data_IF_467829974684
#
_entry.id   IF_467829974684
#
_cell.length_a   1.000
_cell.length_b   1.000
_cell.length_c   1.000
_cell.angle_alpha   90.00
_cell.angle_beta   90.00
_cell.angle_gamma   90.00
#
_symmetry.space_group_name_H-M   'P 1'
#
loop_
_entity.id
_entity.type
_entity.pdbx_description
1 polymer ?
#
# COMPACT_ATOMS: atom_id res chain seq x y z
N UNK A 1 25.20 -23.97 -2.64
CA UNK A 1 24.49 -24.63 -3.12
C UNK A 1 22.98 -24.51 -3.61
N UNK A 2 22.63 -24.60 -4.73
CA UNK A 2 21.08 -24.52 -5.07
C UNK A 2 20.12 -25.44 -4.80
N UNK A 3 19.21 -24.53 -4.04
CA UNK A 3 17.92 -25.50 -3.42
C UNK A 3 16.77 -24.94 -4.32
N UNK A 4 15.73 -25.48 -4.47
CA UNK A 4 14.30 -25.46 -4.91
C UNK A 4 13.18 -25.09 -3.56
N UNK A 5 12.45 -23.84 -3.82
CA UNK A 5 11.60 -23.57 -2.79
C UNK A 5 10.60 -24.38 -3.34
N UNK A 6 9.18 -24.63 -3.17
CA UNK A 6 8.17 -24.60 -3.19
C UNK A 6 7.16 -24.00 -2.33
N UNK A 7 6.60 -22.47 -2.36
CA UNK A 7 6.10 -21.53 -1.69
C UNK A 7 4.67 -21.50 -2.43
N UNK A 8 3.84 -21.65 -0.81
CA UNK A 8 2.20 -22.13 -0.81
C UNK A 8 1.95 -20.50 0.11
N UNK A 9 1.01 -19.07 -0.48
CA UNK A 9 1.15 -18.35 -0.42
C UNK A 9 -0.84 -18.05 0.06
N UNK A 10 -1.02 -17.59 1.02
CA UNK A 10 -2.66 -17.58 1.69
C UNK A 10 -2.93 -16.25 2.16
N UNK A 11 -3.76 -16.00 1.73
CA UNK A 11 -4.67 -14.29 1.91
C UNK A 11 -4.97 -13.61 1.21
N UNK A 12 -4.88 -12.02 0.75
CA UNK A 12 -5.12 -11.29 -0.34
C UNK A 12 -4.26 -10.85 -1.32
N UNK A 13 -3.82 -11.89 -1.60
CA UNK A 13 -2.68 -12.39 -2.76
C UNK A 13 -2.92 -12.38 -4.34
N UNK A 14 -4.27 -13.10 -4.56
CA UNK A 14 -4.95 -12.63 -5.92
C UNK A 14 -5.61 -11.35 -6.42
N UNK A 15 -5.39 -11.13 -7.39
CA UNK A 15 -5.83 -9.30 -8.32
C UNK A 15 -4.83 -8.26 -7.86
N UNK A 16 -4.55 -8.62 -6.91
CA UNK A 16 -3.73 -6.99 -5.72
C UNK A 16 -2.48 -6.94 -6.59
N UNK A 17 -1.54 -7.85 -7.45
CA UNK A 17 -0.53 -7.56 -8.00
C UNK A 17 0.83 -8.56 -7.02
N UNK A 18 0.21 -9.46 -6.77
CA UNK A 18 1.46 -10.34 -5.72
C UNK A 18 2.56 -11.07 -6.75
N UNK A 19 1.80 -11.48 -7.85
CA UNK A 19 2.87 -12.41 -8.54
C UNK A 19 3.71 -11.20 -9.46
N UNK A 20 3.92 -9.90 -9.68
CA UNK A 20 4.43 -9.30 -9.86
C UNK A 20 5.34 -8.66 -8.84
N UNK A 21 4.77 -8.50 -7.53
CA UNK A 21 6.17 -8.27 -6.28
C UNK A 21 6.58 -9.30 -6.00
N UNK A 22 6.30 -10.84 -6.23
CA UNK A 22 7.06 -11.78 -6.00
C UNK A 22 8.24 -11.77 -7.12
N UNK A 23 7.90 -11.74 -8.50
CA UNK A 23 8.89 -11.36 -9.22
C UNK A 23 9.75 -10.19 -9.21
N UNK A 24 9.34 -8.88 -8.94
CA UNK A 24 10.63 -7.75 -8.41
C UNK A 24 11.28 -8.21 -6.88
N UNK A 25 10.48 -9.23 -6.37
CA UNK A 25 11.58 -9.53 -4.76
C UNK A 25 12.80 -10.56 -5.14
N UNK A 26 12.22 -11.57 -6.37
CA UNK A 26 13.03 -12.49 -6.68
C UNK A 26 14.04 -12.02 -7.77
N UNK A 27 13.76 -11.21 -8.43
CA UNK A 27 15.06 -10.55 -9.41
C UNK A 27 16.01 -9.80 -8.38
N UNK A 28 15.67 -8.92 -7.16
CA UNK A 28 16.78 -8.08 -6.16
C UNK A 28 17.96 -9.48 -5.48
N UNK A 29 17.10 -10.61 -5.21
CA UNK A 29 17.68 -11.59 -4.25
C UNK A 29 18.48 -12.82 -5.66
N UNK A 30 18.68 -12.52 -6.74
CA UNK A 30 19.46 -13.63 -7.46
C UNK A 30 18.13 -14.87 -7.72
N UNK A 31 17.01 -14.71 -7.61
CA UNK A 31 16.18 -16.29 -7.55
C UNK A 31 15.38 -16.48 -8.73
N UNK A 32 15.19 -17.13 -9.36
CA UNK A 32 14.51 -17.86 -10.91
C UNK A 32 13.39 -18.55 -10.01
N UNK A 33 12.35 -18.41 -11.36
CA UNK A 33 11.46 -19.37 -10.85
C UNK A 33 9.96 -19.02 -11.53
N UNK A 34 9.23 -19.40 -10.84
CA UNK A 34 7.53 -18.70 -11.59
C UNK A 34 6.25 -18.47 -10.35
N UNK A 35 5.41 -17.72 -10.39
CA UNK A 35 4.37 -17.42 -9.64
C UNK A 35 3.05 -17.74 -10.12
N UNK A 36 2.36 -18.55 -10.13
CA UNK A 36 1.14 -18.87 -10.49
C UNK A 36 -0.55 -18.90 -9.01
N UNK A 37 -1.63 -18.67 -10.13
CA UNK A 37 -2.94 -18.19 -8.94
C UNK A 37 -3.08 -19.52 -9.33
N UNK A 38 -3.80 -20.22 -8.11
CA UNK A 38 -4.09 -21.52 -8.08
C UNK A 38 -5.83 -21.18 -7.74
N UNK A 39 -7.04 -22.50 -8.42
CA UNK A 39 -7.85 -21.97 -8.12
C UNK A 39 -9.10 -21.95 -6.76
N UNK A 40 -7.76 -22.62 -5.53
CA UNK A 40 -8.63 -22.25 -4.23
C UNK A 40 -8.39 -20.72 -3.91
N UNK A 41 -7.64 -20.04 -4.51
CA UNK A 41 -7.65 -18.57 -4.18
C UNK A 41 -5.85 -18.19 -3.52
N UNK A 42 -5.62 -19.15 -3.06
CA UNK A 42 -4.07 -19.34 -3.11
C UNK A 42 -3.25 -18.97 -4.27
N UNK A 43 -1.73 -18.49 -3.87
CA UNK A 43 -0.48 -18.73 -4.93
C UNK A 43 0.45 -19.68 -4.52
N UNK A 44 0.81 -20.60 -5.79
CA UNK A 44 2.16 -20.89 -5.73
C UNK A 44 3.04 -20.99 -6.49
N UNK A 45 4.27 -20.68 -5.66
CA UNK A 45 5.52 -19.86 -6.49
C UNK A 45 6.73 -21.73 -6.51
N UNK A 46 7.19 -21.60 -7.33
CA UNK A 46 8.29 -22.34 -7.53
C UNK A 46 9.57 -21.04 -7.70
N UNK A 47 10.64 -21.34 -6.96
CA UNK A 47 11.39 -20.42 -6.43
C UNK A 47 12.53 -21.48 -6.24
N UNK A 48 13.50 -21.05 -7.61
CA UNK A 48 15.25 -21.58 -7.44
C UNK A 48 16.73 -20.57 -7.44
N UNK A 49 17.79 -21.14 -6.47
CA UNK A 49 18.65 -20.03 -6.28
C UNK A 49 19.10 -20.74 -4.99
N UNK A 50 20.18 -20.04 -4.72
CA UNK A 50 21.12 -19.73 -3.62
C UNK A 50 20.23 -20.06 -2.24
N UNK A 51 20.77 -20.29 -1.28
CA UNK A 51 20.04 -20.74 0.28
C UNK A 51 19.78 -19.48 0.60
N UNK A 52 20.82 -18.41 0.83
CA UNK A 52 20.24 -17.05 1.15
C UNK A 52 19.38 -15.99 0.54
N UNK A 53 19.69 -16.22 -1.22
CA UNK A 53 18.92 -15.47 -1.52
C UNK A 53 17.26 -16.05 -1.40
N UNK A 54 17.46 -17.43 -1.67
CA UNK A 54 15.92 -18.12 -0.96
C UNK A 54 15.29 -17.68 0.66
N UNK A 55 16.10 -17.29 0.94
CA UNK A 55 15.79 -17.06 2.61
C UNK A 55 15.43 -15.89 2.51
N UNK A 56 15.78 -14.84 2.09
CA UNK A 56 15.90 -13.43 1.96
C UNK A 56 14.73 -13.41 1.16
N UNK A 57 14.14 -14.00 0.32
CA UNK A 57 13.15 -13.51 -0.94
C UNK A 57 12.13 -13.88 -0.21
N UNK A 58 11.84 -15.22 0.78
CA UNK A 58 10.96 -15.81 1.73
C UNK A 58 10.17 -14.93 2.68
N UNK A 59 11.28 -13.82 3.24
CA UNK A 59 11.53 -12.83 4.04
C UNK A 59 10.28 -11.66 3.56
N UNK A 60 11.25 -10.87 2.08
CA UNK A 60 10.69 -9.98 1.65
C UNK A 60 9.09 -10.25 1.13
N UNK A 61 8.85 -11.65 0.75
CA UNK A 61 7.89 -11.93 0.38
C UNK A 61 7.04 -11.64 0.94
N UNK A 62 6.70 -11.86 2.85
CA UNK A 62 5.57 -11.47 3.45
C UNK A 62 5.22 -9.99 3.27
N UNK A 63 5.60 -9.58 2.46
CA UNK A 63 5.05 -7.61 1.86
C UNK A 63 4.27 -6.81 2.69
N UNK A 64 4.67 -6.78 3.85
CA UNK A 64 4.33 -5.99 5.24
C UNK A 64 4.42 -4.97 4.81
N UNK A 65 4.57 -3.83 3.98
CA UNK A 65 4.59 -2.79 2.74
C UNK A 65 3.85 -2.33 2.16
N UNK A 66 3.27 -3.51 1.95
CA UNK A 66 2.44 -3.81 1.10
C UNK A 66 0.95 -3.27 1.10
N UNK A 67 0.32 -2.03 0.59
CA UNK A 67 -1.07 -1.78 1.32
C UNK A 67 -2.44 -2.53 0.52
N UNK A 68 -2.19 -3.47 -0.32
CA UNK A 68 -2.64 -3.73 -1.13
C UNK A 68 -3.04 -5.52 -0.88
N UNK A 69 -1.76 -6.17 -0.77
CA UNK A 69 -1.20 -7.17 -0.32
C UNK A 69 -1.43 -7.28 1.10
N UNK A 70 -2.13 -8.60 1.35
CA UNK A 70 -2.25 -9.63 2.90
C UNK A 70 -1.76 -10.45 3.09
N UNK A 71 -0.80 -11.61 3.82
CA UNK A 71 -0.32 -12.88 3.51
C UNK A 71 -0.73 -13.04 4.88
N UNK A 72 -1.89 -14.34 4.63
CA UNK A 72 -2.41 -14.86 6.17
C UNK A 72 -1.83 -15.95 6.48
N UNK A 73 -1.16 -17.00 5.18
CA UNK A 73 -0.08 -17.76 5.85
C UNK A 73 0.92 -17.71 4.65
N UNK A 74 1.88 -18.58 4.86
CA UNK A 74 3.29 -18.78 3.81
C UNK A 74 3.93 -19.92 4.73
N UNK A 75 3.75 -20.90 3.55
CA UNK A 75 4.42 -22.23 4.14
C UNK A 75 5.29 -23.01 2.87
N UNK A 76 6.45 -23.18 3.11
CA UNK A 76 7.52 -23.41 2.13
C UNK A 76 8.03 -24.89 2.32
N UNK A 77 8.30 -25.55 1.09
CA UNK A 77 8.85 -27.27 0.97
C UNK A 77 10.04 -27.41 -0.15
N UNK A 78 11.28 -27.59 0.88
CA UNK A 78 12.55 -27.40 0.01
C UNK A 78 12.50 -29.00 -0.79
N UNK A 79 13.39 -28.95 -1.68
CA UNK A 79 13.42 -29.69 -2.66
C UNK A 79 14.83 -29.56 -3.45
N UNK A 80 15.35 -30.51 -3.79
CA UNK A 80 16.59 -30.35 -5.18
C UNK A 80 16.43 -29.62 -6.13
N UNK A 81 17.20 -28.54 -6.33
CA UNK A 81 17.19 -27.74 -7.93
C UNK A 81 17.65 -29.07 -8.94
N UNK A 82 16.34 -28.48 -10.04
CA UNK A 82 16.85 -28.64 -11.13
C UNK A 82 17.40 -28.07 -12.46
N UNK A 83 17.37 -26.75 -11.74
CA UNK A 83 18.54 -25.76 -12.54
C UNK A 83 17.81 -25.47 -14.04
N UNK A 84 16.30 -25.07 -13.99
CA UNK A 84 15.60 -25.44 -15.02
C UNK A 84 15.23 -23.97 -15.82
N UNK A 85 15.58 -22.80 -14.89
CA UNK A 85 15.08 -21.56 -14.80
C UNK A 85 16.19 -20.06 -15.28
N UNK A 86 16.03 -19.55 -16.00
CA UNK A 86 17.22 -18.72 -16.58
C UNK A 86 16.22 -16.86 -15.70
N UNK A 87 15.19 -16.74 -15.62
CA UNK A 87 14.43 -15.94 -14.60
C UNK A 87 13.09 -15.94 -14.41
N UNK A 88 12.16 -15.28 -13.31
CA UNK A 88 11.07 -15.63 -12.75
C UNK A 88 10.06 -15.05 -13.54
N UNK A 89 8.82 -15.74 -13.80
CA UNK A 89 7.95 -15.51 -14.17
C UNK A 89 6.64 -15.61 -13.67
N UNK A 90 5.83 -14.31 -13.53
CA UNK A 90 4.26 -14.47 -13.60
C UNK A 90 3.63 -15.35 -14.22
N UNK A 91 2.97 -16.47 -13.75
CA UNK A 91 2.21 -16.93 -14.89
C UNK A 91 0.88 -16.93 -15.44
N UNK A 92 0.18 -16.02 -16.19
CA UNK A 92 -1.13 -15.49 -16.17
C UNK A 92 -1.70 -16.87 -16.48
N UNK A 93 -2.94 -17.08 -15.92
CA UNK A 93 -3.68 -18.25 -17.14
C UNK A 93 -4.45 -17.13 -18.26
N UNK A 94 -5.93 -17.24 -17.88
CA UNK A 94 -6.77 -17.08 -19.21
C UNK A 94 -6.67 -14.95 -18.70
N UNK A 95 -5.73 -14.53 -19.62
CA UNK A 95 -5.26 -13.08 -19.61
C UNK A 95 -6.88 -12.06 -19.53
N UNK A 96 -8.13 -12.61 -20.73
CA UNK A 96 -9.07 -11.91 -20.68
C UNK A 96 -9.82 -11.50 -19.39
N UNK A 97 -10.04 -12.65 -18.81
CA UNK A 97 -10.86 -13.17 -17.33
C UNK A 97 -9.92 -12.34 -15.97
N UNK A 98 -9.07 -12.49 -16.02
CA UNK A 98 -7.74 -11.66 -15.06
C UNK A 98 -7.86 -10.39 -15.41
N UNK A 99 -7.79 -9.67 -16.72
CA UNK A 99 -8.09 -8.28 -16.96
C UNK A 99 -9.31 -7.73 -16.24
N UNK A 100 -10.12 -8.58 -17.08
CA UNK A 100 -11.51 -8.28 -16.39
C UNK A 100 -11.37 -8.18 -14.50
N UNK A 101 -11.21 -8.78 -13.78
CA UNK A 101 -11.06 -9.06 -12.62
C UNK A 101 -9.88 -7.84 -11.87
N UNK A 102 -9.10 -7.71 -12.34
CA UNK A 102 -8.29 -6.59 -12.31
C UNK A 102 -9.03 -5.03 -12.43
N UNK A 103 -9.63 -4.93 -13.39
CA UNK A 103 -10.33 -4.07 -13.95
C UNK A 103 -11.77 -3.43 -13.34
N UNK A 104 -12.08 -4.52 -12.29
CA UNK A 104 -13.12 -4.24 -11.58
C UNK A 104 -12.73 -4.30 -10.08
N UNK A 105 -11.97 -4.51 -9.64
CA UNK A 105 -10.97 -4.27 -8.77
C UNK A 105 -10.47 -2.73 -8.24
N UNK A 106 -9.78 -2.60 -9.73
CA UNK A 106 -9.42 -0.99 -9.81
C UNK A 106 -10.47 0.22 -9.72
N UNK A 107 -11.65 -0.32 -10.01
CA UNK A 107 -13.25 0.61 -10.10
C UNK A 107 -13.86 0.72 -8.56
N UNK A 108 -12.98 -0.52 -7.70
CA UNK A 108 -13.80 -0.27 -6.54
C UNK A 108 -12.95 0.25 -5.48
N UNK A 109 -11.81 0.34 -5.95
CA UNK A 109 -10.76 1.14 -5.35
C UNK A 109 -10.88 2.39 -5.59
N UNK A 110 -10.86 2.99 -7.18
CA UNK A 110 -11.36 4.21 -7.47
C UNK A 110 -12.50 5.12 -6.32
N UNK A 111 -13.53 3.89 -6.70
CA UNK A 111 -14.46 4.68 -5.42
C UNK A 111 -14.33 4.93 -4.11
N UNK A 112 -13.54 3.85 -3.16
CA UNK A 112 -13.01 3.71 -2.06
C UNK A 112 -12.13 5.20 -1.85
N UNK A 113 -10.98 5.43 -3.23
CA UNK A 113 -10.49 6.85 -3.38
C UNK A 113 -11.62 8.41 -2.69
N UNK A 114 -12.82 8.11 -3.93
CA UNK A 114 -13.57 9.25 -4.28
C UNK A 114 -14.72 9.65 -2.83
N UNK A 115 -14.63 8.33 -2.30
CA UNK A 115 -14.89 8.04 -0.30
C UNK A 115 -13.81 9.03 0.38
N UNK A 116 -12.83 8.95 0.14
CA UNK A 116 -11.89 9.22 1.15
C UNK A 116 -11.76 10.61 1.22
N UNK A 117 -11.32 11.26 -0.14
CA UNK A 117 -11.52 12.78 -0.79
C UNK A 117 -12.62 13.24 -0.63
N UNK A 118 -13.83 12.88 -0.52
CA UNK A 118 -14.86 13.46 -0.10
C UNK A 118 -14.94 13.66 1.38
N UNK A 119 -14.41 12.97 1.95
CA UNK A 119 -14.54 13.10 3.28
C UNK A 119 -13.14 14.20 3.79
N UNK A 120 -11.97 13.91 3.53
CA UNK A 120 -11.10 15.49 3.58
C UNK A 120 -11.13 16.63 2.95
N UNK A 121 -12.09 16.34 2.07
CA UNK A 121 -12.90 18.32 1.80
C UNK A 121 -13.76 18.58 2.67
N UNK A 122 -14.06 17.25 3.12
CA UNK A 122 -15.68 18.00 4.46
C UNK A 122 -14.84 18.55 5.57
N UNK A 123 -13.55 17.70 5.84
CA UNK A 123 -12.50 18.03 6.57
C UNK A 123 -11.73 19.78 6.81
N UNK A 124 -11.69 19.91 5.35
CA UNK A 124 -11.29 20.70 5.18
C UNK A 124 -11.86 22.24 5.28
N UNK A 125 -13.14 21.46 4.63
CA UNK A 125 -14.42 23.11 4.58
C UNK A 125 -14.63 23.34 6.32
N UNK A 126 -14.60 22.46 7.23
CA UNK A 126 -14.87 22.66 8.22
C UNK A 126 -13.56 23.94 9.20
N UNK A 127 -12.59 22.73 8.72
CA UNK A 127 -11.26 23.75 9.39
C UNK A 127 -11.11 25.01 8.23
N UNK A 128 -11.41 25.51 7.24
CA UNK A 128 -11.77 26.80 6.44
C UNK A 128 -12.46 27.57 7.09
N UNK A 129 -13.61 26.83 7.71
CA UNK A 129 -14.44 27.78 8.90
C UNK A 129 -14.42 28.33 9.49
N UNK A 130 -13.90 27.38 10.44
CA UNK A 130 -13.35 28.00 12.09
C UNK A 130 -11.71 28.63 12.10
N UNK A 131 -11.16 28.52 11.06
CA UNK A 131 -10.23 29.71 10.61
C UNK A 131 -11.12 31.34 10.48
N UNK A 132 -12.02 31.26 9.28
CA UNK A 132 -12.76 32.54 9.40
C UNK A 132 -13.13 33.24 10.89
N UNK A 133 -13.41 32.00 11.16
CA UNK A 133 -14.19 32.56 12.66
C UNK A 133 -13.18 32.74 13.75
N UNK A 134 -12.19 32.12 13.72
CA UNK A 134 -11.28 32.89 14.88
C UNK A 134 -10.40 33.94 14.33
N UNK A 135 -10.43 34.10 13.41
CA UNK A 135 -10.23 35.42 12.39
C UNK A 135 -11.11 36.64 12.57
N UNK A 136 -12.28 36.44 12.78
CA UNK A 136 -13.43 37.68 13.19
C UNK A 136 -13.33 37.78 14.42
N UNK A 137 -13.16 37.08 15.52
CA UNK A 137 -13.10 36.91 16.60
C UNK A 137 -11.50 37.61 17.14
N UNK A 138 -10.21 37.45 16.38
CA UNK A 138 -9.56 38.16 16.64
C UNK A 138 -9.40 39.82 15.83
N UNK A 139 -10.49 39.89 15.31
CA UNK A 139 -10.24 41.10 14.54
C UNK A 139 -11.20 42.38 16.10
N UNK A 140 -12.39 41.70 16.29
CA UNK A 140 -13.43 41.80 17.44
C UNK A 140 -12.07 42.26 18.17
N UNK A 141 -11.35 41.36 18.78
CA UNK A 141 -10.72 41.42 20.26
C UNK A 141 -9.43 42.49 20.10
N UNK A 142 -8.82 42.87 18.80
CA UNK A 142 -7.84 43.99 18.24
C UNK A 142 -8.94 45.23 18.64
N UNK A 143 -9.88 45.38 17.83
CA UNK A 143 -10.69 46.53 17.96
C UNK A 143 -11.20 47.02 19.21
N UNK A 144 -11.37 46.20 19.77
CA UNK A 144 -11.46 46.50 21.79
C UNK A 144 -10.00 46.97 22.41
N UNK A 145 -9.07 46.54 22.00
CA UNK A 145 -7.90 46.36 22.70
C UNK A 145 -7.43 48.04 22.42
N UNK A 146 -7.68 48.32 20.89
CA UNK A 146 -7.24 49.91 20.92
C UNK A 146 -8.20 50.82 21.47
N UNK A 147 -9.71 50.70 21.24
CA UNK A 147 -10.64 51.43 22.24
C UNK A 147 -9.91 51.56 23.55
N UNK A 148 -9.71 50.38 24.28
CA UNK A 148 -9.21 50.52 25.71
C UNK A 148 -7.17 51.42 25.79
N UNK A 149 -6.99 50.77 24.92
CA UNK A 149 -5.70 51.89 24.84
C UNK A 149 -6.24 53.21 24.12
N UNK A 150 -7.11 53.73 23.81
CA UNK A 150 -7.38 55.21 23.51
C UNK A 150 -7.93 56.36 24.62
N UNK A 151 -9.04 55.14 25.19
CA UNK A 151 -9.30 55.38 26.89
C UNK A 151 -8.19 56.18 28.02
N UNK A 152 -7.27 54.59 28.06
CA UNK A 152 -6.13 55.07 28.96
C UNK A 152 -5.36 56.22 28.45
N UNK A 153 -5.02 56.57 26.97
CA UNK A 153 -4.32 58.00 26.62
C UNK A 153 -4.82 59.23 27.12
N UNK A 154 -6.48 59.48 26.82
CA UNK A 154 -7.16 60.41 27.32
C UNK A 154 -7.32 60.58 28.69
N UNK A 155 -7.16 59.55 29.62
CA UNK A 155 -7.43 59.63 31.01
C UNK A 155 -5.91 60.14 31.86
N UNK A 156 -4.86 60.14 30.67
CA UNK A 156 -3.28 60.35 31.33
C UNK A 156 -3.18 61.23 30.66
N UNK A 157 -3.81 62.32 30.82
CA UNK A 157 -3.15 63.70 29.88
C UNK A 157 -3.69 64.98 30.91
N UNK A 158 -3.84 64.77 32.67
CA UNK A 158 -3.86 65.67 33.15
C UNK A 158 -2.82 65.57 34.12
#
# INVERSE_FOLDING_TARGET
MQRRYTILVTGRVQRVGFRGFARLIANRHGVFGYAENLSDGSVRIVAEGEEEGLARFCEDLKAEDEPLIRIDSLSVTESASEGTFDHFEPHFGDFQKEMFHRSELGLEYLKEMIKLQKRSLKMQEEMVSALRDMKKESKKRREVLERVIEAIHTQGVG
#
